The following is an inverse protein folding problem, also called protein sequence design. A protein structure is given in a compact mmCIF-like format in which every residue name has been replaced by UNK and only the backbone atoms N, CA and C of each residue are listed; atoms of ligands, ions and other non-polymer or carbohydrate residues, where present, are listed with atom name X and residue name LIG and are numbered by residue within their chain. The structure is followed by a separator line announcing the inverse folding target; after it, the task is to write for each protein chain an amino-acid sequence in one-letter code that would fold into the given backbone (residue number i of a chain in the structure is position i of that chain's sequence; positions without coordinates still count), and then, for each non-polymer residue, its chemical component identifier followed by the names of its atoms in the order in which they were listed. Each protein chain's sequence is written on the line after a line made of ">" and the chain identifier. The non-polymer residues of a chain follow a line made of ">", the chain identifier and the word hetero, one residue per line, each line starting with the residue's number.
data_IF_509377851296
#
_entry.id   IF_509377851296
#
_cell.length_a   1.000
_cell.length_b   1.000
_cell.length_c   1.000
_cell.angle_alpha   90.00
_cell.angle_beta   90.00
_cell.angle_gamma   90.00
#
_symmetry.space_group_name_H-M   'P 1'
#
loop_
_entity.id
_entity.type
_entity.pdbx_description
1 polymer ?
#
# COMPACT_ATOMS: atom_id res chain seq x y z
N UNK A 1 -68.19 20.66 1.53
CA UNK A 1 -67.82 22.17 2.46
C UNK A 1 -68.24 21.87 4.22
N UNK A 2 -68.36 23.03 4.69
CA UNK A 2 -67.88 23.95 4.37
C UNK A 2 -66.67 24.48 6.14
N UNK A 3 -66.13 25.38 5.49
CA UNK A 3 -65.52 26.44 6.16
C UNK A 3 -64.53 26.81 7.31
N UNK A 4 -63.42 27.11 6.88
CA UNK A 4 -63.08 28.65 6.71
C UNK A 4 -62.36 29.78 7.63
N UNK A 5 -61.01 29.82 7.65
CA UNK A 5 -61.00 31.67 8.07
C UNK A 5 -59.41 31.21 8.62
N UNK A 6 -58.28 32.11 7.90
CA UNK A 6 -58.10 32.85 7.11
C UNK A 6 -57.93 34.54 8.16
N UNK A 7 -56.44 34.54 8.21
CA UNK A 7 -56.30 36.09 8.76
C UNK A 7 -54.65 36.75 9.10
N UNK A 8 -54.42 37.02 7.81
CA UNK A 8 -52.87 37.22 7.63
C UNK A 8 -51.93 38.84 7.63
N UNK A 9 -50.39 38.57 8.08
CA UNK A 9 -49.40 39.40 8.33
C UNK A 9 -49.34 40.35 9.23
N UNK A 10 -47.86 41.50 9.26
CA UNK A 10 -47.53 42.23 8.12
C UNK A 10 -45.75 41.69 8.64
N UNK A 11 -45.09 41.74 7.13
CA UNK A 11 -44.09 42.12 6.87
C UNK A 11 -42.97 43.19 7.66
N UNK A 12 -42.11 43.78 7.90
CA UNK A 12 -41.54 45.07 8.38
C UNK A 12 -39.74 44.85 8.36
N UNK A 13 -39.12 45.33 7.21
CA UNK A 13 -37.68 46.12 7.04
C UNK A 13 -38.22 47.49 6.51
N UNK A 14 -37.18 48.38 6.74
CA UNK A 14 -36.18 48.64 7.04
C UNK A 14 -36.04 50.40 7.42
N UNK A 15 -35.23 50.77 8.66
CA UNK A 15 -34.64 51.71 8.71
C UNK A 15 -33.07 51.65 8.62
N UNK A 16 -32.53 52.42 7.83
CA UNK A 16 -30.68 52.81 7.75
C UNK A 16 -30.79 54.32 8.25
N UNK A 17 -29.87 54.60 8.92
CA UNK A 17 -29.24 55.87 9.14
C UNK A 17 -27.65 55.50 9.95
N UNK A 18 -26.88 55.41 8.80
CA UNK A 18 -25.32 56.75 8.48
C UNK A 18 -24.86 57.70 9.82
N UNK A 19 -24.11 57.39 10.10
CA UNK A 19 -22.89 58.45 10.87
C UNK A 19 -21.42 58.33 10.38
N UNK A 20 -21.30 58.73 9.63
CA UNK A 20 -20.00 59.15 8.74
C UNK A 20 -18.58 59.80 9.49
N UNK A 21 -17.57 59.35 9.11
CA UNK A 21 -16.47 60.16 9.47
C UNK A 21 -15.40 59.59 9.68
N UNK A 22 -13.82 59.65 9.40
CA UNK A 22 -13.73 60.30 7.53
C UNK A 22 -12.08 59.82 8.07
N UNK A 23 -11.25 59.70 6.83
CA UNK A 23 -9.64 59.55 6.88
C UNK A 23 -9.03 58.14 7.13
N UNK A 24 -8.70 57.46 5.74
CA UNK A 24 -7.98 58.06 4.62
C UNK A 24 -6.50 57.26 4.93
N UNK A 25 -6.13 57.38 3.58
CA UNK A 25 -4.25 57.07 3.32
C UNK A 25 -3.84 55.57 3.29
N UNK A 26 -3.83 54.90 2.05
CA UNK A 26 -3.10 54.08 1.19
C UNK A 26 -1.86 53.77 1.48
N UNK A 27 -1.71 52.38 1.15
CA UNK A 27 0.07 51.45 0.61
C UNK A 27 0.59 51.06 1.58
N UNK A 28 0.95 49.85 1.41
CA UNK A 28 1.95 49.15 1.11
C UNK A 28 2.37 48.05 2.20
N UNK A 29 3.00 46.76 1.73
CA UNK A 29 2.83 45.04 2.55
C UNK A 29 4.30 45.18 3.38
N UNK A 30 4.32 44.51 4.59
CA UNK A 30 5.25 44.48 5.56
C UNK A 30 5.56 43.10 5.45
N UNK A 31 6.96 42.95 5.00
CA UNK A 31 8.18 41.83 5.12
C UNK A 31 7.73 41.43 6.76
N UNK A 32 7.92 40.00 5.93
CA UNK A 32 7.90 38.95 7.77
C UNK A 32 10.03 39.26 7.21
N UNK A 33 10.27 39.45 8.50
CA UNK A 33 11.70 39.16 8.85
C UNK A 33 11.98 37.72 9.13
N UNK A 34 13.28 37.76 7.77
CA UNK A 34 14.33 36.09 8.04
C UNK A 34 14.85 36.48 9.43
N UNK A 35 14.50 35.02 10.69
CA UNK A 35 15.62 34.75 11.35
C UNK A 35 17.03 34.67 11.19
N UNK A 36 17.72 35.09 11.81
CA UNK A 36 19.44 34.38 10.92
C UNK A 36 19.86 34.42 12.13
N UNK A 37 19.99 32.83 12.60
CA UNK A 37 20.85 32.49 13.61
C UNK A 37 21.66 30.93 12.83
N UNK A 38 22.64 31.31 12.47
CA UNK A 38 23.65 30.12 12.18
C UNK A 38 24.86 30.49 13.28
N UNK A 39 25.22 29.87 14.18
CA UNK A 39 26.46 29.66 14.52
C UNK A 39 26.40 29.97 16.36
N UNK A 40 26.44 28.57 16.65
CA UNK A 40 27.27 28.24 17.55
C UNK A 40 26.90 26.61 18.40
N UNK A 41 27.73 25.74 18.25
CA UNK A 41 27.62 24.37 18.04
C UNK A 41 27.37 23.90 19.60
N UNK A 42 26.08 23.33 19.95
CA UNK A 42 25.55 22.21 21.02
C UNK A 42 26.17 21.18 21.03
N UNK A 43 27.21 20.81 21.71
CA UNK A 43 27.52 19.48 21.83
C UNK A 43 27.14 18.43 22.32
N UNK A 44 26.06 18.97 22.99
CA UNK A 44 24.70 17.54 23.66
C UNK A 44 23.29 17.05 22.50
N UNK A 45 23.72 17.57 21.74
CA UNK A 45 22.59 17.02 20.93
C UNK A 45 23.35 16.44 19.49
N UNK A 46 24.64 16.43 19.70
CA UNK A 46 25.21 15.67 18.88
C UNK A 46 26.32 14.17 19.78
N UNK A 47 26.09 14.59 21.05
CA UNK A 47 26.16 13.24 21.48
C UNK A 47 24.72 12.56 21.60
N UNK A 48 23.17 13.30 21.85
CA UNK A 48 22.26 11.87 21.92
C UNK A 48 21.66 11.30 20.56
N UNK A 49 22.23 12.07 19.46
CA UNK A 49 21.78 11.35 18.49
C UNK A 49 23.41 10.23 17.56
N UNK A 50 24.23 10.89 18.20
CA UNK A 50 25.35 9.38 18.23
C UNK A 50 24.98 8.33 18.98
N UNK A 51 24.18 8.08 20.07
CA UNK A 51 23.97 7.49 21.28
C UNK A 51 22.45 6.53 20.61
N UNK A 52 21.76 7.45 19.80
CA UNK A 52 20.33 6.53 19.05
C UNK A 52 21.17 5.58 17.84
N UNK A 53 21.89 6.36 16.84
CA UNK A 53 22.45 5.56 16.26
C UNK A 53 22.99 4.74 16.63
N UNK A 54 24.01 4.57 17.65
CA UNK A 54 24.38 3.27 18.04
C UNK A 54 24.21 2.38 18.59
N UNK A 55 22.97 2.41 19.28
CA UNK A 55 21.92 1.80 19.63
C UNK A 55 21.28 0.92 18.81
N UNK A 56 20.79 2.06 17.78
CA UNK A 56 20.37 0.67 16.37
C UNK A 56 21.24 0.37 15.32
N UNK A 57 22.38 0.72 14.94
CA UNK A 57 23.35 -0.05 14.89
C UNK A 57 23.77 -1.22 15.72
N UNK A 58 23.38 -1.23 16.77
CA UNK A 58 23.59 -2.75 17.42
C UNK A 58 22.90 -3.48 17.42
N UNK A 59 21.34 -3.26 17.69
CA UNK A 59 20.25 -4.04 17.46
C UNK A 59 19.93 -4.75 16.14
N UNK A 60 20.17 -3.94 15.08
CA UNK A 60 20.59 -4.31 13.77
C UNK A 60 21.48 -5.55 13.48
N UNK A 61 22.63 -5.12 14.08
CA UNK A 61 23.68 -6.46 13.96
C UNK A 61 23.50 -7.72 15.18
N UNK A 62 22.79 -7.23 16.06
CA UNK A 62 22.34 -8.68 16.78
C UNK A 62 21.09 -9.33 16.11
N UNK A 63 20.07 -9.11 15.77
CA UNK A 63 19.21 -9.77 14.69
C UNK A 63 19.70 -10.22 13.48
N UNK A 64 20.44 -9.72 13.12
CA UNK A 64 21.66 -10.40 11.50
C UNK A 64 22.36 -11.69 12.28
N UNK A 65 22.84 -12.36 13.11
CA UNK A 65 23.33 -13.13 13.59
C UNK A 65 22.65 -14.02 13.94
N UNK A 66 21.68 -14.01 14.48
CA UNK A 66 20.41 -14.76 15.25
C UNK A 66 19.69 -15.66 14.15
N UNK A 67 19.28 -15.16 13.05
CA UNK A 67 18.23 -15.30 11.66
C UNK A 67 18.73 -15.93 10.89
N UNK A 68 19.70 -16.35 10.85
CA UNK A 68 21.27 -17.22 9.44
C UNK A 68 20.71 -18.84 10.00
N UNK A 69 19.62 -19.06 9.92
CA UNK A 69 19.51 -21.10 10.70
C UNK A 69 18.33 -20.94 9.68
N UNK A 70 18.98 -22.37 8.90
CA UNK A 70 17.94 -23.11 7.80
C UNK A 70 17.36 -23.03 6.58
N UNK A 71 17.91 -21.99 5.73
CA UNK A 71 17.58 -21.65 4.34
C UNK A 71 18.37 -22.59 3.40
N UNK A 72 20.12 -22.77 4.23
CA UNK A 72 20.60 -24.04 3.21
C UNK A 72 20.26 -25.31 3.09
N UNK A 73 19.12 -26.05 3.85
CA UNK A 73 18.53 -26.96 3.82
C UNK A 73 17.91 -27.59 2.80
N UNK A 74 18.01 -26.42 1.00
CA UNK A 74 16.65 -26.74 0.24
C UNK A 74 17.96 -26.00 -0.99
N UNK A 75 19.26 -27.14 -1.36
CA UNK A 75 20.04 -26.98 -2.39
C UNK A 75 19.35 -27.67 -3.92
N UNK A 76 18.84 -26.69 -4.95
CA UNK A 76 19.03 -27.57 -5.67
C UNK A 76 20.30 -27.77 -6.34
N UNK A 77 20.62 -28.94 -7.32
CA UNK A 77 21.94 -29.42 -7.97
C UNK A 77 22.26 -28.42 -9.09
N UNK A 78 23.39 -27.83 -9.39
CA UNK A 78 24.26 -27.03 -10.05
C UNK A 78 24.21 -27.34 -11.32
N UNK A 79 23.45 -26.79 -12.47
CA UNK A 79 23.21 -26.36 -13.92
C UNK A 79 23.90 -25.89 -14.05
N UNK A 80 24.48 -25.94 -15.39
CA UNK A 80 25.72 -25.07 -16.21
C UNK A 80 24.79 -24.07 -17.00
N UNK A 81 24.64 -22.86 -17.11
CA UNK A 81 24.24 -21.87 -18.47
C UNK A 81 25.19 -20.80 -18.46
N UNK A 82 24.80 -20.58 -19.94
CA UNK A 82 25.74 -19.67 -21.38
C UNK A 82 25.18 -17.90 -20.85
N UNK A 83 26.29 -17.57 -21.20
CA UNK A 83 26.13 -15.64 -21.27
C UNK A 83 25.47 -15.56 -22.31
N UNK A 84 24.60 -14.66 -21.46
CA UNK A 84 23.51 -13.30 -23.01
C UNK A 84 24.49 -12.62 -23.68
N UNK A 85 23.99 -12.32 -24.94
CA UNK A 85 24.53 -11.09 -25.92
C UNK A 85 23.95 -9.95 -25.88
N UNK A 86 24.49 -8.58 -25.42
CA UNK A 86 24.00 -7.54 -26.05
C UNK A 86 23.55 -7.32 -27.27
N UNK A 87 22.72 -6.68 -27.91
CA UNK A 87 22.27 -6.86 -29.40
C UNK A 87 20.98 -5.60 -29.73
N UNK A 88 21.76 -4.49 -30.09
CA UNK A 88 20.73 -2.95 -30.39
C UNK A 88 20.14 -3.30 -31.35
N UNK A 89 19.12 -4.02 -31.22
CA UNK A 89 17.59 -4.47 -32.02
C UNK A 89 16.39 -3.13 -32.02
N UNK A 90 16.04 -2.64 -32.67
CA UNK A 90 14.84 -2.21 -32.67
C UNK A 90 13.81 -2.94 -32.11
N UNK A 91 13.02 -2.80 -30.93
CA UNK A 91 12.80 -4.00 -30.14
C UNK A 91 11.19 -3.48 -31.03
N UNK A 92 11.11 -4.69 -31.62
CA UNK A 92 9.46 -5.21 -31.81
C UNK A 92 8.46 -5.11 -31.11
N UNK A 93 7.40 -4.62 -30.82
CA UNK A 93 6.70 -4.08 -29.99
C UNK A 93 6.12 -5.39 -28.71
N UNK A 94 6.98 -5.43 -27.67
CA UNK A 94 7.06 -6.67 -26.76
C UNK A 94 5.58 -7.48 -26.87
N UNK A 95 4.27 -6.97 -27.10
CA UNK A 95 3.56 -7.59 -26.58
C UNK A 95 3.14 -8.45 -27.85
N UNK A 96 3.23 -8.02 -28.90
CA UNK A 96 2.83 -9.48 -30.21
C UNK A 96 3.42 -10.41 -30.10
N UNK A 97 5.38 -10.63 -29.35
CA UNK A 97 5.72 -12.23 -28.90
C UNK A 97 4.86 -13.15 -28.01
N UNK A 98 3.99 -12.25 -27.26
CA UNK A 98 3.60 -13.14 -26.17
C UNK A 98 1.87 -13.01 -26.41
N UNK A 99 1.33 -12.67 -27.74
CA UNK A 99 -0.15 -12.79 -27.89
C UNK A 99 -0.58 -12.51 -26.70
N UNK A 100 -0.37 -11.02 -26.44
CA UNK A 100 -1.35 -10.38 -25.53
C UNK A 100 -1.95 -9.39 -26.53
N UNK A 101 -3.40 -8.90 -26.16
CA UNK A 101 -4.21 -7.98 -26.89
C UNK A 101 -3.86 -6.91 -26.71
N UNK A 102 -2.88 -5.72 -27.93
CA UNK A 102 -2.73 -4.64 -27.72
C UNK A 102 -4.59 -3.75 -27.51
N UNK A 103 -3.90 -2.59 -26.60
CA UNK A 103 -5.32 -1.68 -26.37
C UNK A 103 -5.18 -0.75 -27.17
N UNK A 104 -6.20 -0.14 -28.21
CA UNK A 104 -6.30 0.71 -29.29
C UNK A 104 -6.44 2.35 -28.40
N UNK A 105 -5.94 2.45 -27.48
CA UNK A 105 -5.74 3.71 -26.71
C UNK A 105 -5.14 4.96 -27.22
N UNK A 106 -4.06 4.72 -27.41
CA UNK A 106 -2.72 5.96 -27.60
C UNK A 106 -1.65 5.40 -28.26
N UNK A 107 -1.00 5.02 -29.82
CA UNK A 107 0.16 4.44 -29.78
C UNK A 107 1.28 4.94 -29.38
N UNK A 108 1.21 6.00 -28.99
CA UNK A 108 2.98 6.51 -27.90
C UNK A 108 3.06 5.31 -26.45
N UNK A 109 2.12 4.79 -26.46
CA UNK A 109 1.97 3.80 -24.72
C UNK A 109 2.11 2.73 -25.08
N UNK A 110 2.37 1.47 -24.53
CA UNK A 110 2.19 -0.03 -24.42
C UNK A 110 1.56 -0.16 -23.79
N UNK A 111 0.43 -0.20 -24.28
CA UNK A 111 -0.66 -0.91 -23.46
C UNK A 111 -1.83 -2.29 -24.03
N UNK A 112 -1.50 -3.36 -23.30
CA UNK A 112 -2.11 -4.57 -23.49
C UNK A 112 -3.38 -4.77 -22.27
N UNK A 113 -4.17 -5.88 -22.65
CA UNK A 113 -4.90 -6.04 -22.30
C UNK A 113 -4.49 -8.02 -22.19
N UNK A 114 -5.03 -8.63 -21.16
CA UNK A 114 -4.81 -9.87 -20.53
C UNK A 114 -6.22 -10.47 -20.13
N UNK A 115 -6.71 -11.86 -20.64
CA UNK A 115 -7.74 -12.68 -20.36
C UNK A 115 -7.12 -13.56 -19.76
N UNK A 116 -7.59 -13.70 -18.25
CA UNK A 116 -7.14 -14.35 -17.05
C UNK A 116 -8.10 -15.45 -16.69
N UNK A 117 -9.36 -15.03 -17.38
CA UNK A 117 -10.69 -16.20 -16.26
C UNK A 117 -11.26 -17.05 -17.44
N UNK A 118 -11.47 -16.56 -18.84
CA UNK A 118 -11.73 -17.18 -20.17
C UNK A 118 -11.17 -18.89 -20.39
N UNK A 119 -11.31 -19.91 -19.54
CA UNK A 119 -11.83 -21.58 -20.14
C UNK A 119 -9.72 -21.91 -19.79
N UNK A 120 -10.05 -22.80 -20.86
CA UNK A 120 -8.41 -23.22 -21.68
C UNK A 120 -7.00 -22.23 -21.70
N UNK A 121 -7.55 -20.89 -21.82
CA UNK A 121 -6.32 -20.02 -22.77
C UNK A 121 -6.08 -19.16 -20.99
N UNK A 122 -6.88 -19.73 -19.83
CA UNK A 122 -6.24 -18.68 -19.14
C UNK A 122 -5.20 -19.19 -18.78
N UNK A 123 -4.73 -20.08 -18.66
CA UNK A 123 -3.23 -21.08 -18.66
C UNK A 123 -2.74 -21.05 -19.32
N UNK A 124 -2.94 -20.66 -20.34
CA UNK A 124 -1.70 -20.16 -21.67
C UNK A 124 -1.23 -19.08 -21.06
N UNK A 125 -2.41 -17.80 -21.15
CA UNK A 125 -2.31 -16.39 -20.17
C UNK A 125 -1.43 -16.41 -19.34
N UNK A 126 -1.33 -17.09 -18.33
CA UNK A 126 -0.67 -17.06 -17.53
C UNK A 126 0.91 -17.03 -17.07
N UNK A 127 0.89 -18.21 -18.09
CA UNK A 127 2.68 -18.41 -18.77
C UNK A 127 2.88 -17.50 -19.62
N UNK A 128 2.39 -17.19 -20.80
CA UNK A 128 2.31 -15.48 -21.41
C UNK A 128 3.11 -14.19 -20.42
N UNK A 129 2.01 -13.93 -19.49
CA UNK A 129 2.29 -13.24 -18.43
C UNK A 129 3.37 -13.25 -17.95
N UNK A 130 3.83 -14.66 -17.21
CA UNK A 130 4.93 -14.75 -16.51
C UNK A 130 6.16 -14.25 -17.52
N UNK A 131 6.22 -14.86 -18.60
CA UNK A 131 6.99 -14.67 -19.89
C UNK A 131 7.39 -12.99 -19.77
N UNK A 132 6.19 -11.91 -20.13
CA UNK A 132 6.34 -10.55 -19.94
C UNK A 132 7.47 -10.24 -19.10
N UNK A 133 7.00 -10.57 -18.16
CA UNK A 133 7.33 -10.19 -16.86
C UNK A 133 8.71 -10.59 -16.71
N UNK A 134 9.06 -11.96 -16.91
CA UNK A 134 10.47 -12.44 -16.90
C UNK A 134 11.18 -11.88 -17.58
N UNK A 135 11.15 -11.64 -19.14
CA UNK A 135 11.96 -11.38 -19.87
C UNK A 135 12.02 -9.64 -20.11
N UNK A 136 11.33 -8.80 -19.54
CA UNK A 136 11.15 -7.45 -19.35
C UNK A 136 12.62 -6.96 -18.53
N UNK A 137 12.80 -5.87 -18.46
CA UNK A 137 13.73 -5.41 -17.36
C UNK A 137 12.94 -3.65 -17.19
N UNK A 138 13.20 -3.74 -15.38
CA UNK A 138 12.56 -1.94 -15.86
C UNK A 138 11.38 -2.30 -15.25
N UNK A 139 9.88 -0.88 -15.06
CA UNK A 139 8.84 -0.69 -14.21
C UNK A 139 7.80 -1.28 -15.38
N UNK A 140 6.84 -2.19 -15.49
CA UNK A 140 5.62 -2.33 -15.44
C UNK A 140 4.58 -1.61 -14.60
N UNK A 141 3.25 -2.01 -15.06
CA UNK A 141 2.21 -1.31 -14.52
C UNK A 141 1.33 -3.07 -14.71
N UNK A 142 0.58 -3.39 -13.85
CA UNK A 142 -0.75 -4.04 -14.11
C UNK A 142 -1.97 -3.44 -13.21
N UNK A 143 -2.56 -3.66 -13.78
CA UNK A 143 -3.90 -2.87 -13.64
C UNK A 143 -5.38 -3.94 -13.47
N UNK A 144 -5.75 -4.16 -12.46
CA UNK A 144 -7.32 -4.93 -12.09
C UNK A 144 -7.83 -4.29 -11.88
N UNK A 145 -9.87 -4.92 -12.28
CA UNK A 145 -10.84 -3.76 -12.28
C UNK A 145 -11.30 -4.45 -10.70
N UNK A 146 -11.06 -3.26 -9.64
CA UNK A 146 -11.70 -3.59 -8.19
C UNK A 146 -13.15 -3.78 -8.41
N UNK A 147 -14.30 -3.27 -9.33
CA UNK A 147 -15.54 -3.87 -9.45
C UNK A 147 -15.55 -4.88 -9.94
N UNK A 148 -15.10 -5.86 -10.55
CA UNK A 148 -14.68 -7.25 -11.22
C UNK A 148 -14.70 -7.60 -9.26
N UNK A 149 -13.17 -7.69 -8.81
CA UNK A 149 -13.40 -8.31 -7.13
C UNK A 149 -14.37 -8.30 -6.40
N UNK A 150 -15.04 -6.73 -6.56
CA UNK A 150 -15.96 -6.55 -5.21
C UNK A 150 -17.36 -7.28 -5.77
N UNK A 151 -17.86 -6.84 -6.70
CA UNK A 151 -18.69 -7.95 -7.36
C UNK A 151 -18.84 -9.32 -7.16
N UNK A 152 -17.83 -9.89 -6.95
CA UNK A 152 -17.20 -11.60 -6.19
C UNK A 152 -17.20 -11.49 -5.10
N UNK A 153 -17.85 -10.97 -4.22
CA UNK A 153 -17.88 -10.86 -2.33
C UNK A 153 -16.17 -10.67 -2.25
N UNK A 154 -15.35 -10.13 -2.95
CA UNK A 154 -13.66 -9.37 -2.22
C UNK A 154 -13.07 -10.99 -2.47
N UNK A 155 -13.67 -12.12 -3.17
CA UNK A 155 -12.74 -13.37 -3.30
C UNK A 155 -11.22 -13.19 -3.54
N UNK A 156 -10.28 -13.81 -2.91
CA UNK A 156 -9.14 -14.18 -3.67
C UNK A 156 -8.89 -14.05 -5.28
N UNK A 157 -9.61 -15.15 -5.57
CA UNK A 157 -9.80 -15.88 -6.91
C UNK A 157 -10.53 -14.92 -8.17
N UNK A 158 -10.76 -13.56 -7.70
CA UNK A 158 -11.26 -12.52 -8.29
C UNK A 158 -10.38 -11.60 -8.67
N UNK A 159 -8.99 -11.50 -8.16
CA UNK A 159 -7.94 -10.53 -7.71
C UNK A 159 -7.39 -9.81 -8.30
N UNK A 160 -5.85 -9.34 -8.05
CA UNK A 160 -4.56 -9.53 -9.21
C UNK A 160 -3.95 -11.05 -9.12
N UNK A 161 -3.85 -11.37 -10.21
CA UNK A 161 -3.06 -12.66 -10.78
C UNK A 161 -1.89 -12.35 -10.26
N UNK A 162 -1.17 -13.40 -9.54
CA UNK A 162 0.28 -13.25 -9.71
C UNK A 162 0.77 -14.82 -9.99
N UNK A 163 1.88 -14.40 -10.84
CA UNK A 163 2.79 -16.18 -11.30
C UNK A 163 3.06 -16.57 -9.76
N UNK A 164 3.48 -17.71 -9.86
CA UNK A 164 3.69 -18.97 -9.40
C UNK A 164 4.61 -19.42 -9.91
N UNK A 165 5.61 -19.71 -9.30
CA UNK A 165 6.82 -20.39 -10.27
C UNK A 165 7.30 -21.74 -9.25
N UNK A 166 7.25 -22.90 -9.80
CA UNK A 166 7.09 -24.45 -9.09
C UNK A 166 9.12 -24.04 -8.74
N UNK A 167 9.58 -24.85 -7.52
CA UNK A 167 10.74 -24.50 -7.34
C UNK A 167 11.54 -26.03 -8.17
N UNK A 168 10.70 -27.22 -9.33
CA UNK A 168 11.25 -27.95 -9.62
C UNK A 168 11.18 -27.35 -11.14
N UNK A 169 11.11 -26.22 -11.35
CA UNK A 169 11.50 -25.52 -12.42
C UNK A 169 12.94 -25.04 -12.60
N UNK A 170 13.60 -25.06 -13.56
CA UNK A 170 15.30 -25.03 -13.44
C UNK A 170 15.22 -23.35 -13.85
N UNK A 171 14.80 -22.56 -13.42
CA UNK A 171 14.29 -21.37 -13.69
C UNK A 171 15.06 -20.64 -13.21
N UNK A 172 16.30 -19.60 -13.26
CA UNK A 172 17.04 -18.80 -12.02
C UNK A 172 16.23 -17.26 -11.55
N UNK A 173 14.78 -17.68 -11.92
CA UNK A 173 13.77 -16.77 -11.50
C UNK A 173 12.99 -16.93 -10.34
N UNK A 174 12.86 -15.71 -9.44
CA UNK A 174 11.62 -15.62 -8.40
C UNK A 174 10.94 -14.78 -8.29
N UNK A 175 9.47 -14.86 -8.20
CA UNK A 175 8.75 -13.45 -7.73
C UNK A 175 8.37 -13.17 -6.72
N UNK A 176 8.72 -12.20 -6.41
CA UNK A 176 8.03 -11.47 -5.06
C UNK A 176 6.51 -10.83 -5.12
N UNK A 177 6.36 -10.46 -4.20
CA UNK A 177 4.96 -9.88 -4.06
C UNK A 177 4.69 -9.37 -2.79
N UNK A 178 4.40 -7.95 -2.90
CA UNK A 178 3.71 -7.17 -1.96
C UNK A 178 1.98 -6.64 -1.62
N UNK A 179 2.08 -6.91 -0.68
CA UNK A 179 0.35 -6.10 -0.30
C UNK A 179 -0.14 -5.87 0.76
N UNK A 180 -1.20 -5.21 0.86
CA UNK A 180 -1.85 -4.38 2.06
C UNK A 180 -2.41 -5.36 2.74
N UNK A 181 -3.42 -5.90 1.75
CA UNK A 181 -4.94 -6.54 2.20
C UNK A 181 -4.44 -7.73 1.78
N UNK A 182 -3.15 -8.89 1.77
CA UNK A 182 -2.90 -9.97 1.84
C UNK A 182 -3.63 -10.76 3.01
N UNK A 183 -4.38 -11.37 2.83
CA UNK A 183 -4.77 -12.47 3.85
C UNK A 183 -4.14 -14.06 4.32
N UNK A 184 -4.31 -14.31 5.20
CA UNK A 184 -3.59 -15.41 5.89
C UNK A 184 -4.21 -16.80 5.68
N UNK A 185 -5.28 -16.56 5.06
CA UNK A 185 -5.81 -17.96 5.28
C UNK A 185 -5.16 -18.58 3.59
N UNK A 186 -4.77 -17.19 2.80
CA UNK A 186 -4.22 -18.00 1.30
C UNK A 186 -5.03 -18.91 0.69
N UNK A 187 -6.56 -19.08 0.64
CA UNK A 187 -7.04 -19.90 0.06
C UNK A 187 -8.13 -19.47 -1.28
N UNK A 188 -8.38 -19.99 -2.01
CA UNK A 188 -8.97 -19.56 -3.33
C UNK A 188 -10.47 -18.05 -3.11
N UNK A 189 -10.82 -19.18 -1.93
CA UNK A 189 -11.85 -18.52 -1.93
C UNK A 189 -12.20 -17.29 -0.67
N UNK A 190 -10.76 -17.45 -0.13
CA UNK A 190 -10.82 -16.26 1.22
C UNK A 190 -10.88 -14.48 0.83
N UNK A 191 -11.34 -14.11 1.70
CA UNK A 191 -11.35 -12.56 1.28
C UNK A 191 -9.41 -12.64 0.68
N UNK A 192 -9.29 -10.84 0.24
CA UNK A 192 -7.88 -10.78 -0.16
C UNK A 192 -7.68 -10.49 -1.87
N UNK A 193 -6.82 -9.89 -2.18
CA UNK A 193 -5.95 -9.42 -2.88
C UNK A 193 -5.32 -10.38 -4.40
N UNK A 194 -4.90 -11.25 -3.38
CA UNK A 194 -3.39 -11.81 -4.22
C UNK A 194 -4.34 -13.06 -4.62
N UNK A 195 -3.99 -13.41 -5.83
CA UNK A 195 -4.83 -14.51 -6.34
C UNK A 195 -3.38 -15.72 -7.22
N UNK A 196 -2.36 -15.96 -6.50
CA UNK A 196 -1.45 -16.91 -6.79
C UNK A 196 -1.97 -17.89 -7.52
N UNK A 197 -1.55 -17.94 -8.89
CA UNK A 197 -1.72 -18.91 -9.87
C UNK A 197 -0.53 -19.35 -10.57
N UNK A 198 -0.27 -20.79 -10.43
CA UNK A 198 1.08 -21.20 -10.84
C UNK A 198 1.09 -21.55 -12.65
N UNK A 199 2.13 -21.16 -13.00
CA UNK A 199 2.34 -20.77 -14.43
C UNK A 199 1.98 -21.89 -15.38
N UNK A 200 2.20 -23.28 -14.75
CA UNK A 200 2.69 -23.86 -15.40
C UNK A 200 0.93 -24.56 -15.88
N UNK A 201 -0.08 -24.39 -14.60
CA UNK A 201 -1.23 -25.06 -14.78
C UNK A 201 -2.46 -24.23 -14.79
N UNK A 202 -1.76 -22.87 -14.59
CA UNK A 202 -2.66 -21.75 -14.47
C UNK A 202 -3.98 -22.52 -12.93
N UNK A 203 -3.49 -23.40 -12.44
CA UNK A 203 -4.39 -23.89 -11.01
C UNK A 203 -4.24 -22.51 -10.03
N UNK A 204 -5.11 -22.34 -9.38
CA UNK A 204 -4.38 -21.63 -7.69
C UNK A 204 -3.70 -22.38 -6.56
N UNK A 205 -2.44 -21.78 -6.18
CA UNK A 205 -1.84 -22.09 -5.41
C UNK A 205 -2.28 -21.68 -3.86
N UNK A 206 -2.43 -22.67 -2.95
CA UNK A 206 -2.90 -22.20 -1.43
C UNK A 206 -1.12 -21.73 -0.69
N UNK A 207 -1.29 -20.60 -0.40
CA UNK A 207 -0.26 -20.05 0.14
C UNK A 207 -0.07 -19.58 1.50
N UNK A 208 -0.71 -20.39 2.36
CA UNK A 208 -0.55 -20.25 3.86
C UNK A 208 0.18 -21.59 4.74
N UNK A 209 0.88 -21.45 5.78
CA UNK A 209 1.83 -21.88 6.22
C UNK A 209 1.06 -23.36 6.92
N UNK A 210 2.35 -24.06 6.02
CA UNK A 210 2.16 -26.03 6.14
C UNK A 210 1.91 -25.83 4.86
N UNK A 211 1.49 -25.48 4.16
CA UNK A 211 0.50 -25.61 2.38
C UNK A 211 1.73 -25.19 1.63
N UNK A 212 2.29 -26.02 -0.18
CA UNK A 212 3.02 -25.34 -0.64
C UNK A 212 3.96 -25.12 -0.43
N UNK A 213 4.83 -25.96 0.65
CA UNK A 213 5.66 -25.63 1.39
C UNK A 213 6.13 -24.10 2.19
N UNK A 214 5.10 -23.52 2.25
CA UNK A 214 5.44 -22.28 2.58
C UNK A 214 5.39 -22.29 3.96
N UNK A 215 6.15 -21.09 4.50
CA UNK A 215 6.43 -21.03 6.01
C UNK A 215 6.03 -19.76 6.43
N UNK A 216 5.96 -18.89 7.44
CA UNK A 216 6.10 -17.42 7.82
C UNK A 216 7.24 -17.57 8.20
N UNK A 217 7.82 -15.65 8.00
CA UNK A 217 8.69 -15.13 8.85
C UNK A 217 8.26 -13.76 9.41
N UNK A 218 9.07 -13.22 9.88
CA UNK A 218 8.07 -11.47 10.47
C UNK A 218 9.83 -11.00 9.90
N UNK A 219 9.71 -9.66 9.24
CA UNK A 219 11.28 -8.68 8.90
C UNK A 219 10.01 -7.25 9.61
N UNK A 220 11.06 -6.54 9.88
CA UNK A 220 11.07 -5.37 10.52
C UNK A 220 10.64 -5.40 11.91
N UNK A 221 9.00 -4.16 12.11
CA UNK A 221 8.27 -4.71 13.27
C UNK A 221 6.93 -5.15 13.11
N UNK A 222 6.15 -4.90 11.41
CA UNK A 222 4.85 -5.82 11.34
C UNK A 222 5.14 -6.03 10.60
N UNK A 223 6.29 -6.54 9.48
CA UNK A 223 5.77 -7.25 8.12
C UNK A 223 5.98 -8.35 7.97
N UNK A 224 5.11 -9.21 7.64
CA UNK A 224 5.39 -10.59 7.64
C UNK A 224 5.17 -11.08 5.99
N UNK A 225 6.29 -12.11 6.22
CA UNK A 225 6.91 -12.86 4.98
C UNK A 225 6.27 -14.18 5.04
N UNK A 226 5.77 -14.93 3.88
CA UNK A 226 5.47 -15.91 3.21
C UNK A 226 6.41 -16.09 2.46
N UNK A 227 7.15 -17.58 2.35
CA UNK A 227 8.48 -18.07 1.58
C UNK A 227 7.97 -19.57 1.51
N UNK A 228 8.47 -19.82 0.15
CA UNK A 228 7.95 -21.39 -0.28
C UNK A 228 9.44 -21.94 -0.36
N UNK A 229 9.41 -23.59 0.26
CA UNK A 229 10.31 -24.27 -0.74
C UNK A 229 9.52 -24.96 -1.73
N UNK A 230 8.16 -25.15 -1.97
CA UNK A 230 7.90 -25.72 -3.62
C UNK A 230 7.75 -24.70 -4.37
N UNK A 231 7.69 -23.62 -4.01
CA UNK A 231 7.41 -22.42 -5.42
C UNK A 231 8.76 -21.48 -4.58
N UNK A 232 9.07 -20.49 -6.18
CA UNK A 232 10.42 -19.88 -5.81
C UNK A 232 9.20 -18.29 -5.67
N UNK A 233 8.66 -18.28 -4.81
CA UNK A 233 7.55 -17.44 -4.53
C UNK A 233 7.81 -16.59 -2.90
N UNK A 234 7.90 -15.49 -2.79
CA UNK A 234 8.26 -14.91 -1.51
C UNK A 234 7.30 -13.57 -1.35
N UNK A 235 5.26 -13.90 -0.31
CA UNK A 235 4.87 -13.09 -0.68
C UNK A 235 4.90 -12.15 0.27
N UNK A 236 4.49 -10.84 0.66
CA UNK A 236 4.93 -10.03 2.02
C UNK A 236 3.91 -9.30 1.82
N UNK A 237 3.39 -8.95 3.18
CA UNK A 237 2.26 -8.65 4.08
C UNK A 237 3.26 -7.22 4.52
N UNK A 238 3.51 -6.21 3.97
CA UNK A 238 3.72 -4.89 4.46
C UNK A 238 3.21 -4.19 5.04
N UNK A 239 4.22 -3.94 6.16
CA UNK A 239 3.65 -2.29 6.51
C UNK A 239 4.01 -1.31 6.31
N UNK A 240 3.11 0.11 6.27
CA UNK A 240 3.75 1.03 5.35
C UNK A 240 4.31 1.52 6.45
N UNK A 241 3.85 1.80 7.42
CA UNK A 241 4.51 2.05 8.98
C UNK A 241 6.63 1.77 8.74
N UNK A 242 6.29 0.20 8.87
CA UNK A 242 7.96 -0.06 8.32
C UNK A 242 8.33 0.72 7.40
N UNK A 243 7.53 0.43 6.28
CA UNK A 243 8.17 1.26 4.93
C UNK A 243 8.74 2.92 5.16
N UNK A 244 7.76 3.62 5.96
CA UNK A 244 8.22 4.55 6.53
C UNK A 244 9.11 5.22 7.54
N UNK A 245 9.31 3.94 8.33
CA UNK A 245 10.63 4.36 9.36
C UNK A 245 11.96 3.97 8.33
N UNK A 246 12.18 3.54 7.83
CA UNK A 246 13.08 3.20 7.13
C UNK A 246 13.24 2.75 5.14
N UNK A 247 14.23 4.18 5.14
CA UNK A 247 14.49 3.81 3.69
C UNK A 247 14.70 2.95 2.81
N UNK A 248 15.51 2.03 3.58
CA UNK A 248 16.26 0.87 2.84
C UNK A 248 15.28 -0.57 3.14
N UNK A 249 13.94 -0.55 3.74
CA UNK A 249 13.08 -1.54 3.95
C UNK A 249 12.67 -2.24 2.90
N UNK A 250 12.33 -2.21 2.03
CA UNK A 250 12.09 -2.85 0.45
C UNK A 250 13.46 -3.46 0.32
N UNK A 251 14.35 -2.66 -0.06
CA UNK A 251 15.92 -3.22 0.02
C UNK A 251 16.02 -4.57 0.77
N UNK A 252 16.29 -4.33 1.86
CA UNK A 252 16.41 -5.26 3.14
C UNK A 252 15.74 -6.17 2.86
N UNK A 253 14.30 -6.34 2.75
CA UNK A 253 13.98 -7.21 2.29
C UNK A 253 13.90 -8.09 1.23
N UNK A 254 14.35 -7.44 -0.23
CA UNK A 254 14.71 -8.12 -1.20
C UNK A 254 16.03 -8.90 -0.71
N UNK A 255 17.18 -8.47 -0.59
CA UNK A 255 18.19 -8.98 -0.40
C UNK A 255 18.26 -9.83 0.75
N UNK A 256 17.53 -10.23 1.59
CA UNK A 256 17.01 -11.02 2.26
C UNK A 256 16.89 -12.26 1.97
N UNK A 257 15.86 -12.19 1.28
CA UNK A 257 15.27 -13.76 0.52
C UNK A 257 15.69 -13.99 -1.10
N UNK A 258 16.73 -12.98 -1.15
CA UNK A 258 17.23 -13.25 -2.87
C UNK A 258 18.82 -13.65 -2.64
N UNK A 259 19.06 -15.02 -4.21
CA UNK A 259 20.28 -15.61 -4.39
C UNK A 259 20.91 -14.83 -5.03
N UNK A 260 22.08 -14.48 -5.23
CA UNK A 260 22.60 -13.87 -6.05
C UNK A 260 22.78 -14.81 -7.70
N UNK A 261 22.24 -14.00 -8.48
CA UNK A 261 22.20 -13.93 -9.74
C UNK A 261 20.88 -14.41 -10.52
N UNK A 262 19.82 -14.62 -9.38
CA UNK A 262 18.77 -14.65 -9.58
C UNK A 262 18.02 -13.13 -10.29
N UNK A 263 17.15 -13.60 -11.44
CA UNK A 263 16.34 -13.14 -12.00
C UNK A 263 14.85 -12.53 -11.22
N UNK A 264 15.03 -11.12 -10.49
CA UNK A 264 13.41 -11.02 -10.07
C UNK A 264 12.27 -10.46 -10.39
N UNK A 265 10.78 -10.61 -10.20
CA UNK A 265 9.91 -10.20 -10.90
C UNK A 265 9.48 -9.46 -9.33
N UNK A 266 9.29 -8.65 -9.44
CA UNK A 266 9.11 -7.79 -7.53
C UNK A 266 7.36 -6.96 -8.11
N UNK A 267 6.76 -7.70 -7.84
CA UNK A 267 5.07 -7.22 -7.83
C UNK A 267 4.59 -5.94 -6.60
N UNK A 268 4.26 -4.98 -6.43
CA UNK A 268 4.10 -3.89 -5.45
C UNK A 268 2.72 -3.55 -5.85
N UNK A 269 1.89 -3.59 -4.75
CA UNK A 269 0.33 -2.93 -4.62
C UNK A 269 1.14 -1.40 -4.63
N UNK A 270 0.56 -0.53 -4.85
CA UNK A 270 0.12 0.94 -4.72
C UNK A 270 -0.05 1.85 -3.40
N UNK A 271 -1.37 1.08 -2.88
CA UNK A 271 -1.97 1.69 -2.02
C UNK A 271 -1.60 1.37 -0.41
N UNK A 272 -1.44 2.44 -0.30
CA UNK A 272 -1.03 1.58 1.83
C UNK A 272 0.50 0.68 2.52
N UNK A 273 1.18 0.91 0.45
CA UNK A 273 2.51 -0.05 0.75
C UNK A 273 3.28 1.10 0.04
N UNK A 274 3.19 1.90 -1.12
CA UNK A 274 4.27 2.50 -1.47
C UNK A 274 3.61 4.26 -1.32
N UNK A 275 2.39 4.20 -1.61
CA UNK A 275 1.48 5.59 -1.03
C UNK A 275 0.64 5.19 -0.10
N UNK A 276 0.86 6.73 0.98
CA UNK A 276 -0.36 6.96 1.82
C UNK A 276 -1.47 7.39 1.07
N UNK A 277 -2.45 6.92 0.53
CA UNK A 277 -3.61 7.42 0.34
C UNK A 277 -4.04 8.86 0.91
N UNK A 278 -4.18 8.88 2.29
CA UNK A 278 -5.09 9.99 2.61
C UNK A 278 -4.42 11.37 2.48
N UNK A 279 -2.29 11.18 2.42
CA UNK A 279 -1.50 12.28 2.16
C UNK A 279 -2.23 12.97 0.98
N UNK A 280 -2.32 12.07 -0.05
CA UNK A 280 -2.46 12.35 -1.73
C UNK A 280 -4.29 12.92 -1.93
N UNK A 281 -4.96 13.05 -0.75
CA UNK A 281 -6.37 13.43 -0.56
C UNK A 281 -6.32 14.73 -0.04
N UNK A 282 -5.03 15.21 0.07
CA UNK A 282 -4.68 16.65 1.42
C UNK A 282 -4.96 16.82 2.59
N UNK A 283 -5.17 15.42 3.21
CA UNK A 283 -5.55 14.99 4.87
C UNK A 283 -4.02 15.29 5.14
N UNK A 284 -4.42 15.86 6.74
CA UNK A 284 -3.08 16.24 7.52
C UNK A 284 -2.52 14.88 7.59
N UNK A 285 -0.58 15.16 7.74
CA UNK A 285 -0.02 13.70 8.15
C UNK A 285 -0.33 13.23 9.34
N UNK A 286 -0.48 14.15 10.35
CA UNK A 286 -1.04 13.47 11.51
C UNK A 286 -2.20 12.53 11.71
N UNK A 287 -3.22 13.26 10.83
CA UNK A 287 -4.67 12.11 10.88
C UNK A 287 -4.62 11.12 10.18
N UNK A 288 -3.64 11.34 8.57
CA UNK A 288 -3.32 10.02 8.14
C UNK A 288 -2.62 9.16 9.19
N UNK A 289 -1.36 9.35 9.95
CA UNK A 289 -0.96 8.51 10.23
C UNK A 289 -1.62 7.98 11.37
N UNK A 290 -2.43 8.60 12.62
CA UNK A 290 -3.51 7.91 13.68
C UNK A 290 -4.54 6.85 12.95
N UNK A 291 -5.03 7.21 11.83
CA UNK A 291 -5.85 6.32 10.92
C UNK A 291 -4.64 4.85 10.80
N UNK A 292 -3.85 5.06 10.29
CA UNK A 292 -2.99 3.78 9.93
C UNK A 292 -2.74 3.22 11.11
N UNK A 293 -2.19 3.99 12.18
CA UNK A 293 -1.71 3.11 13.98
C UNK A 293 -3.26 2.43 13.90
N UNK A 294 -4.50 3.06 14.20
CA UNK A 294 -5.53 2.51 14.44
C UNK A 294 -6.02 1.33 13.54
N UNK A 295 -5.26 1.36 12.62
CA UNK A 295 -5.98 -0.06 11.77
C UNK A 295 -4.82 -1.21 11.87
N UNK A 296 -3.77 -1.06 12.73
CA UNK A 296 -2.98 -1.73 13.32
C UNK A 296 -2.70 -2.19 15.17
N UNK A 297 -3.91 -1.57 16.11
CA UNK A 297 -4.63 -1.74 17.08
C UNK A 297 -6.05 -1.92 17.19
N UNK A 298 -6.14 -3.53 17.76
CA UNK A 298 -7.10 -4.23 17.95
C UNK A 298 -7.82 -4.56 19.39
N UNK A 299 -9.02 -4.07 19.56
CA UNK A 299 -9.48 -4.25 20.92
C UNK A 299 -10.21 -5.37 20.88
N UNK A 300 -10.16 -6.08 22.28
CA UNK A 300 -11.31 -7.06 22.45
C UNK A 300 -11.57 -7.06 23.72
N UNK A 301 -12.67 -7.24 23.50
CA UNK A 301 -14.29 -6.81 24.03
C UNK A 301 -13.59 -7.74 25.64
N UNK A 302 -13.87 -7.50 27.11
CA UNK A 302 -13.69 -8.57 28.05
C UNK A 302 -15.26 -9.66 28.31
N UNK A 303 -16.14 -8.40 27.99
CA UNK A 303 -17.43 -8.73 27.84
C UNK A 303 -18.35 -8.07 26.81
N UNK A 304 -19.47 -8.47 26.35
CA UNK A 304 -19.95 -7.97 25.39
C UNK A 304 -20.66 -6.69 25.72
N UNK A 305 -20.36 -5.25 25.43
CA UNK A 305 -21.02 -3.92 25.77
C UNK A 305 -21.44 -3.18 24.26
N UNK A 306 -22.46 -2.13 25.25
CA UNK A 306 -23.00 -0.91 23.98
C UNK A 306 -21.98 -0.21 24.75
N UNK A 307 -21.44 0.77 23.30
CA UNK A 307 -20.20 1.93 23.36
C UNK A 307 -20.87 3.27 23.08
N UNK A 308 -20.59 4.03 23.73
CA UNK A 308 -21.20 5.37 22.99
C UNK A 308 -20.28 6.65 23.06
N UNK A 309 -19.90 7.41 22.13
CA UNK A 309 -18.62 8.30 21.95
C UNK A 309 -19.16 9.59 21.64
N UNK A 310 -19.01 10.16 22.19
CA UNK A 310 -18.97 12.05 21.75
C UNK A 310 -20.52 12.70 20.83
N UNK A 311 -21.46 11.58 21.31
CA UNK A 311 -22.90 11.86 21.06
C UNK A 311 -23.21 11.28 19.82
N UNK A 312 -22.45 10.13 19.09
CA UNK A 312 -22.38 9.29 18.12
C UNK A 312 -23.64 8.51 18.70
N UNK A 313 -24.47 7.56 17.68
CA UNK A 313 -25.15 6.43 18.08
C UNK A 313 -24.21 5.54 19.19
N UNK A 314 -24.87 4.62 19.44
CA UNK A 314 -24.61 3.41 20.52
C UNK A 314 -23.86 2.47 19.38
N UNK A 315 -22.84 1.56 19.60
CA UNK A 315 -22.42 0.62 19.09
C UNK A 315 -22.16 -0.47 19.59
N UNK A 316 -22.22 -1.77 19.39
CA UNK A 316 -22.69 -2.77 20.47
C UNK A 316 -20.96 -3.36 19.60
N UNK A 317 -20.04 -3.50 20.89
CA UNK A 317 -18.46 -4.37 21.08
C UNK A 317 -18.94 -5.87 21.52
N UNK A 318 -19.37 -6.66 20.85
CA UNK A 318 -19.13 -7.98 21.05
C UNK A 318 -18.23 -8.82 20.46
N UNK A 319 -16.67 -8.42 19.67
CA UNK A 319 -16.01 -9.33 19.08
C UNK A 319 -14.86 -8.24 19.06
N UNK A 320 -13.11 -9.32 18.65
CA UNK A 320 -12.07 -8.57 18.62
C UNK A 320 -12.64 -7.31 17.44
N UNK A 321 -11.66 -5.99 17.15
CA UNK A 321 -11.94 -5.39 16.40
C UNK A 321 -10.93 -4.50 15.91
N UNK A 322 -10.05 -3.61 14.83
CA UNK A 322 -9.11 -2.38 14.82
C UNK A 322 -9.62 -1.24 15.44
N UNK A 323 -9.60 -0.41 15.92
CA UNK A 323 -9.78 0.26 16.46
C UNK A 323 -10.10 1.04 15.64
N UNK A 324 -9.26 1.22 14.37
CA UNK A 324 -10.36 2.14 12.76
C UNK A 324 -11.77 1.42 13.10
N UNK A 325 -11.84 0.03 12.96
CA UNK A 325 -12.69 -0.68 11.98
C UNK A 325 -14.55 -0.09 13.77
N UNK A 326 -13.50 0.09 15.12
CA UNK A 326 -14.53 0.99 15.82
C UNK A 326 -14.60 2.38 15.50
N UNK A 327 -13.98 3.19 15.14
CA UNK A 327 -14.07 4.64 14.47
C UNK A 327 -15.07 4.39 13.21
N UNK A 328 -15.39 3.30 12.14
CA UNK A 328 -16.12 3.05 10.74
C UNK A 328 -17.78 2.55 11.53
N UNK A 329 -17.98 2.18 12.99
CA UNK A 329 -18.80 2.01 13.33
C UNK A 329 -19.99 3.13 14.54
N UNK A 330 -18.85 3.89 14.74
CA UNK A 330 -19.16 4.71 15.88
C UNK A 330 -19.58 5.96 15.22
N UNK A 331 -19.11 5.81 13.78
CA UNK A 331 -19.54 7.15 12.76
C UNK A 331 -20.66 6.87 11.71
N UNK A 332 -20.78 5.09 11.86
CA UNK A 332 -22.00 4.68 10.88
C UNK A 332 -21.71 4.37 9.40
N UNK A 333 -20.48 5.01 9.41
CA UNK A 333 -20.39 4.94 7.92
C UNK A 333 -20.50 6.38 7.31
N UNK A 334 -20.83 7.33 7.80
CA UNK A 334 -20.47 8.71 7.52
C UNK A 334 -19.76 9.18 6.91
N UNK A 335 -19.16 9.64 5.64
CA UNK A 335 -17.92 9.64 5.40
C UNK A 335 -17.68 10.91 5.98
N UNK A 336 -18.77 12.40 6.49
CA UNK A 336 -17.81 13.62 7.39
C UNK A 336 -17.71 13.80 8.21
N UNK A 337 -18.55 12.32 9.26
CA UNK A 337 -17.94 11.91 10.53
C UNK A 337 -16.66 11.66 10.60
N UNK A 338 -16.41 10.52 9.65
CA UNK A 338 -15.20 9.54 9.34
C UNK A 338 -13.95 10.39 9.30
N UNK A 339 -14.27 11.39 8.27
CA UNK A 339 -13.03 12.43 7.85
C UNK A 339 -12.72 13.16 9.30
N UNK A 340 -13.88 13.44 9.68
CA UNK A 340 -13.36 14.66 10.97
C UNK A 340 -13.48 13.93 12.36
N UNK A 341 -13.16 12.72 12.22
CA UNK A 341 -13.01 12.15 13.39
C UNK A 341 -11.44 11.98 13.90
N UNK A 342 -10.21 12.25 12.85
CA UNK A 342 -8.63 11.48 12.87
C UNK A 342 -7.96 12.91 13.43
N UNK A 343 -8.48 13.48 14.25
CA UNK A 343 -7.94 13.89 15.58
C UNK A 343 -7.01 13.84 16.59
N UNK A 344 -6.16 13.98 16.85
CA UNK A 344 -5.10 13.35 18.31
C UNK A 344 -5.79 13.25 19.55
N UNK A 345 -6.70 14.21 19.61
CA UNK A 345 -7.23 14.17 20.90
C UNK A 345 -8.86 13.04 20.73
N UNK A 346 -9.65 12.68 20.00
CA UNK A 346 -10.45 12.15 19.42
C UNK A 346 -9.93 10.53 19.65
N UNK A 347 -8.67 10.43 19.43
CA UNK A 347 -8.03 9.52 18.99
C UNK A 347 -7.44 9.14 20.40
N UNK A 348 -7.13 9.57 21.24
CA UNK A 348 -6.44 9.30 22.62
C UNK A 348 -7.44 9.21 23.39
N UNK A 349 -8.82 10.00 23.26
CA UNK A 349 -10.19 9.76 24.10
C UNK A 349 -10.68 8.63 23.96
N UNK A 350 -10.95 8.02 22.82
CA UNK A 350 -11.56 6.87 22.36
C UNK A 350 -10.20 5.52 23.06
N UNK A 351 -9.03 5.68 23.00
CA UNK A 351 -8.67 4.72 23.53
C UNK A 351 -8.73 4.61 25.16
N UNK A 352 -8.63 5.52 25.87
CA UNK A 352 -9.32 6.22 27.13
C UNK A 352 -10.14 5.46 27.63
N UNK A 353 -11.46 5.50 26.82
CA UNK A 353 -12.87 5.16 27.27
C UNK A 353 -12.69 3.63 26.60
N UNK A 354 -11.55 2.89 25.96
CA UNK A 354 -11.69 1.69 25.43
C UNK A 354 -11.13 0.57 26.74
N UNK A 355 -10.10 1.57 26.84
CA UNK A 355 -9.09 0.24 27.49
C UNK A 355 -9.58 -0.08 29.07
N UNK A 356 -10.28 0.26 29.52
CA UNK A 356 -11.01 -0.34 31.46
C UNK A 356 -12.27 -1.83 30.70
N UNK A 357 -12.73 -1.68 29.60
CA UNK A 357 -13.47 -1.98 29.18
C UNK A 357 -12.83 -3.66 28.18
N UNK A 358 -11.64 -3.85 27.97
CA UNK A 358 -11.52 -4.55 27.11
C UNK A 358 -9.59 -4.62 27.17
N UNK A 359 -8.73 -5.23 26.14
CA UNK A 359 -7.49 -5.60 26.11
C UNK A 359 -7.50 -4.81 25.01
N UNK A 360 -6.54 -4.02 24.26
CA UNK A 360 -6.08 -3.30 23.42
C UNK A 360 -4.27 -4.03 23.13
N UNK A 361 -4.39 -4.25 21.83
CA UNK A 361 -3.53 -5.34 21.97
C UNK A 361 -2.79 -4.89 19.81
N UNK A 362 -1.86 -5.14 19.98
CA UNK A 362 -0.86 -4.66 18.31
C UNK A 362 -1.40 -5.72 17.68
N UNK A 363 -2.38 -5.81 16.48
CA UNK A 363 -2.45 -6.76 15.71
C UNK A 363 -1.84 -7.61 14.94
N UNK A 364 -0.59 -7.85 14.51
CA UNK A 364 0.28 -8.33 13.78
C UNK A 364 0.60 -9.57 14.95
N UNK A 365 1.14 -9.15 16.57
CA UNK A 365 1.82 -9.73 17.37
C UNK A 365 0.91 -10.31 18.59
N UNK A 366 -0.09 -9.93 18.52
CA UNK A 366 -1.01 -9.94 20.05
C UNK A 366 -0.46 -9.06 21.29
N UNK A 367 0.62 -8.81 21.41
CA UNK A 367 1.00 -7.84 22.59
C UNK A 367 0.14 -6.88 22.98
N UNK A 368 0.34 -7.06 24.43
CA UNK A 368 -0.41 -5.41 24.85
C UNK A 368 -0.31 -4.36 24.32
N UNK A 369 -0.91 -3.22 23.93
CA UNK A 369 -0.70 -1.92 23.68
C UNK A 369 -1.22 -0.39 24.22
N UNK A 370 -0.49 -0.14 25.15
CA UNK A 370 -1.20 0.99 26.03
C UNK A 370 -0.82 2.23 25.51
N UNK A 371 -1.78 3.35 26.27
CA UNK A 371 -1.54 4.46 25.38
C UNK A 371 -0.61 5.26 25.34
N UNK A 372 -0.06 5.23 26.41
CA UNK A 372 1.41 5.95 26.32
C UNK A 372 2.59 5.15 25.26
N UNK A 373 2.37 4.08 25.01
CA UNK A 373 3.03 3.52 23.81
C UNK A 373 2.90 3.96 22.72
N UNK A 374 1.40 4.03 22.41
CA UNK A 374 0.64 4.73 21.23
C UNK A 374 0.92 6.32 21.11
N UNK A 375 0.58 6.88 22.05
CA UNK A 375 1.42 8.38 21.94
C UNK A 375 2.60 8.77 21.64
N UNK A 376 3.41 7.66 22.07
CA UNK A 376 4.95 7.84 21.67
C UNK A 376 5.21 7.28 20.48
N UNK A 377 5.11 6.34 19.98
CA UNK A 377 5.32 5.94 18.44
C UNK A 377 4.29 6.79 17.50
N UNK A 378 3.36 7.46 17.85
CA UNK A 378 2.55 8.25 17.31
C UNK A 378 3.82 9.62 16.76
N UNK A 379 4.44 9.96 18.12
CA UNK A 379 5.39 11.31 18.32
C UNK A 379 6.39 11.15 17.33
N UNK A 380 7.01 9.70 17.43
CA UNK A 380 8.83 9.20 16.07
C UNK A 380 7.78 9.36 15.22
N UNK A 381 6.96 8.43 14.90
CA UNK A 381 6.32 8.57 13.35
C UNK A 381 6.16 9.93 12.52
N UNK A 382 5.80 10.74 13.31
CA UNK A 382 5.34 12.03 12.99
C UNK A 382 6.54 12.70 12.42
N UNK A 383 7.41 12.73 13.49
CA UNK A 383 8.82 13.40 12.98
C UNK A 383 9.47 12.50 12.17
N UNK A 384 9.90 11.29 12.23
CA UNK A 384 10.12 10.35 11.35
C UNK A 384 9.33 10.43 9.34
N UNK A 385 8.18 10.75 9.47
CA UNK A 385 7.43 10.85 8.22
C UNK A 385 7.54 12.48 7.65
N UNK A 386 8.10 12.72 8.07
CA UNK A 386 8.34 14.44 7.69
C UNK A 386 9.56 14.44 6.76
N UNK A 387 10.59 13.67 7.11
CA UNK A 387 11.99 13.29 6.50
C UNK A 387 11.73 12.41 5.44
N UNK A 388 11.17 11.25 5.34
CA UNK A 388 11.48 10.30 4.68
C UNK A 388 10.04 10.15 3.47
N UNK A 389 9.17 10.83 3.40
CA UNK A 389 7.83 10.79 2.34
C UNK A 389 8.17 11.85 1.66
N UNK A 390 7.94 11.74 -0.02
CA UNK A 390 7.90 12.72 -0.57
C UNK A 390 6.29 13.79 -0.63
N UNK A 391 6.54 14.77 -0.91
CA UNK A 391 5.42 15.70 -1.25
C UNK A 391 4.29 14.83 -1.56
N UNK A 392 4.04 14.43 -2.65
CA UNK A 392 3.27 13.52 -2.71
C UNK A 392 2.52 11.68 -1.85
N UNK A 393 3.18 11.84 -0.84
CA UNK A 393 3.05 10.91 0.20
C UNK A 393 3.67 9.75 -0.23
N UNK A 394 4.20 9.02 -1.15
CA UNK A 394 5.33 8.44 -1.58
C UNK A 394 6.31 8.22 -0.88
N UNK A 395 6.45 7.00 -0.23
CA UNK A 395 7.93 6.47 0.41
C UNK A 395 8.87 6.23 -0.24
N UNK A 396 9.93 7.18 0.14
CA UNK A 396 11.39 6.46 -0.13
C UNK A 396 11.64 5.57 -0.20
N UNK A 397 11.29 4.52 0.65
CA UNK A 397 12.20 3.32 0.33
C UNK A 397 11.41 2.33 -0.75
N UNK A 398 10.29 2.93 -1.43
CA UNK A 398 9.68 2.78 -3.11
C UNK A 398 10.99 3.02 -4.39
N UNK A 399 11.58 4.05 -4.03
CA UNK A 399 12.50 4.45 -4.98
C UNK A 399 13.65 3.93 -5.07
N UNK A 400 14.18 3.46 -3.72
CA UNK A 400 15.73 2.87 -2.89
C UNK A 400 15.92 1.49 -3.86
N UNK A 401 14.34 0.84 -3.58
CA UNK A 401 13.80 -0.33 -3.96
C UNK A 401 13.91 -1.12 -5.65
N UNK A 402 13.28 0.40 -6.39
CA UNK A 402 13.24 0.75 -7.69
C UNK A 402 14.89 0.87 -7.91
N UNK A 403 15.82 1.79 -7.35
CA UNK A 403 17.10 1.79 -8.23
C UNK A 403 17.99 0.94 -7.87
N UNK A 404 18.05 -0.07 -7.17
CA UNK A 404 18.15 -1.18 -6.76
C UNK A 404 18.00 -1.92 -7.81
N UNK A 405 17.04 -2.04 -8.27
CA UNK A 405 16.42 -3.01 -9.44
C UNK A 405 16.45 -2.93 -10.52
N UNK A 406 16.68 -1.57 -11.32
CA UNK A 406 16.08 -1.08 -12.62
C UNK A 406 17.67 -1.80 -13.38
N UNK A 407 17.13 -2.16 -14.84
CA UNK A 407 18.12 -2.55 -15.89
C UNK A 407 18.15 -3.99 -15.34
N UNK A 408 18.00 -4.64 -14.36
CA UNK A 408 18.30 -6.44 -14.40
C UNK A 408 16.74 -6.37 -13.83
N UNK A 409 16.29 -5.98 -12.93
CA UNK A 409 14.75 -6.91 -12.69
C UNK A 409 13.99 -6.07 -13.16
N UNK A 410 12.93 -6.99 -12.89
CA UNK A 410 11.25 -6.32 -13.11
C UNK A 410 10.65 -5.94 -11.90
N UNK A 411 9.97 -4.54 -12.14
CA UNK A 411 9.25 -4.04 -11.14
C UNK A 411 7.71 -3.86 -11.46
N UNK A 412 6.46 -4.89 -11.22
CA UNK A 412 5.79 -4.75 -11.76
C UNK A 412 4.48 -3.91 -10.21
N UNK A 413 4.18 -2.66 -10.53
CA UNK A 413 3.11 -2.13 -9.58
C UNK A 413 1.65 -2.80 -10.11
N UNK A 414 1.02 -3.55 -9.38
CA UNK A 414 0.03 -4.21 -9.85
C UNK A 414 -0.94 -3.63 -8.64
N UNK A 415 -2.02 -2.75 -9.41
CA UNK A 415 -2.68 -2.18 -8.26
C UNK A 415 -4.28 -2.36 -9.22
N UNK A 416 -5.49 -2.05 -8.48
CA UNK A 416 -7.02 -1.42 -8.78
C UNK A 416 -7.03 -0.24 -9.50
N UNK A 417 -6.26 0.71 -8.82
CA UNK A 417 -6.46 2.13 -8.95
C UNK A 417 -5.56 2.64 -10.31
N UNK A 418 -6.41 3.70 -10.41
CA UNK A 418 -5.41 4.51 -10.92
C UNK A 418 -4.01 5.34 -10.89
N UNK A 419 -4.27 5.44 -9.36
CA UNK A 419 -3.19 5.96 -8.78
C UNK A 419 -1.65 5.32 -9.22
N UNK A 420 -1.84 4.11 -10.09
CA UNK A 420 -0.35 3.53 -10.47
C UNK A 420 0.47 4.44 -11.38
N UNK A 421 -0.11 5.73 -12.23
CA UNK A 421 0.33 6.72 -13.05
C UNK A 421 0.87 7.52 -12.25
N UNK A 422 0.27 8.21 -10.80
CA UNK A 422 1.00 9.19 -10.61
C UNK A 422 2.21 8.72 -9.72
N UNK A 423 2.53 7.51 -9.13
CA UNK A 423 3.75 6.66 -8.85
C UNK A 423 4.71 6.34 -9.84
N UNK A 424 4.34 5.91 -10.99
CA UNK A 424 4.94 5.98 -12.30
C UNK A 424 5.44 7.02 -12.85
N UNK A 425 5.01 8.20 -13.11
CA UNK A 425 5.85 9.00 -13.42
C UNK A 425 6.34 9.92 -12.57
N UNK A 426 6.59 9.33 -10.76
CA UNK A 426 7.17 10.24 -10.58
C UNK A 426 8.43 9.10 -10.38
N UNK A 427 8.56 7.91 -10.44
CA UNK A 427 9.47 7.33 -10.69
C UNK A 427 10.49 6.61 -12.03
N UNK A 428 9.97 6.85 -12.92
CA UNK A 428 10.65 7.35 -13.97
C UNK A 428 10.52 8.38 -15.04
N UNK A 429 11.36 8.85 -15.68
CA UNK A 429 11.59 9.86 -16.36
C UNK A 429 10.99 10.25 -17.69
N UNK A 430 10.13 8.84 -18.07
CA UNK A 430 9.55 8.69 -19.50
C UNK A 430 8.57 7.55 -19.38
N UNK A 431 6.93 7.96 -19.06
CA UNK A 431 6.23 6.86 -18.79
C UNK A 431 5.95 5.83 -19.71
N UNK A 432 6.16 6.49 -21.12
CA UNK A 432 5.83 6.06 -22.73
C UNK A 432 6.85 4.66 -22.58
N UNK A 433 7.69 4.54 -22.18
CA UNK A 433 8.53 3.17 -21.77
C UNK A 433 7.97 2.29 -20.80
N UNK A 434 7.03 2.50 -19.92
CA UNK A 434 6.52 1.74 -19.20
C UNK A 434 5.51 1.07 -19.50
N UNK A 435 5.70 -0.26 -19.74
CA UNK A 435 4.92 -1.26 -19.92
C UNK A 435 3.59 -1.37 -19.27
N UNK A 436 2.03 -1.30 -19.83
CA UNK A 436 1.01 -1.27 -19.00
C UNK A 436 -0.14 -2.46 -19.22
N UNK A 437 -0.04 -3.20 -18.78
CA UNK A 437 -0.94 -4.83 -18.82
C UNK A 437 -2.10 -3.76 -18.32
N UNK A 438 -3.17 -4.51 -18.42
CA UNK A 438 -4.75 -4.48 -18.32
C UNK A 438 -5.18 -6.17 -18.10
N UNK A 439 -6.10 -6.35 -16.65
CA UNK A 439 -6.32 -7.73 -16.80
C UNK A 439 -7.84 -7.93 -16.42
N UNK A 440 -8.40 -8.24 -17.81
CA UNK A 440 -9.60 -8.72 -18.37
C UNK A 440 -10.31 -7.60 -18.30
N UNK A 441 -9.65 -6.48 -19.17
CA UNK A 441 -10.23 -5.14 -19.33
C UNK A 441 -11.30 -5.07 -19.94
N UNK A 442 -12.15 -6.17 -20.94
CA UNK A 442 -13.60 -6.43 -21.26
C UNK A 442 -14.32 -6.52 -20.75
N UNK A 443 -14.15 -6.90 -19.22
CA UNK A 443 -14.86 -7.28 -18.38
C UNK A 443 -15.76 -5.92 -17.12
N UNK A 444 -14.40 -5.06 -16.98
CA UNK A 444 -14.39 -3.83 -16.62
C UNK A 444 -15.84 -3.27 -17.02
N UNK A 445 -16.18 -2.37 -15.84
CA UNK A 445 -17.42 -1.14 -15.60
C UNK A 445 -16.64 0.08 -16.93
N UNK A 446 -17.68 0.18 -17.69
CA UNK A 446 -17.92 1.83 -18.61
C UNK A 446 -17.31 2.93 -18.04
N UNK A 447 -17.56 2.78 -16.71
CA UNK A 447 -16.79 3.99 -15.99
C UNK A 447 -15.18 3.54 -15.32
N UNK A 448 -14.87 2.40 -15.06
CA UNK A 448 -13.34 2.09 -14.65
C UNK A 448 -12.13 2.14 -16.24
N UNK A 449 -13.18 1.78 -17.09
CA UNK A 449 -12.52 1.79 -18.89
C UNK A 449 -12.06 2.95 -19.00
N UNK A 450 -13.44 4.12 -18.83
CA UNK A 450 -13.08 5.12 -19.36
C UNK A 450 -11.93 6.20 -18.87
N UNK A 451 -12.30 5.69 -16.90
CA UNK A 451 -11.41 6.68 -16.30
C UNK A 451 -9.78 5.69 -16.68
N UNK A 452 -9.56 4.29 -17.04
CA UNK A 452 -8.26 4.37 -17.10
C UNK A 452 -7.85 5.09 -18.47
N UNK A 453 -8.76 4.84 -19.65
CA UNK A 453 -8.19 5.29 -20.81
C UNK A 453 -7.91 6.67 -20.93
N UNK A 454 -8.98 7.86 -19.76
CA UNK A 454 -8.82 8.54 -20.08
C UNK A 454 -7.23 9.59 -19.25
N UNK A 455 -6.37 8.30 -18.65
CA UNK A 455 -5.01 8.07 -18.05
C UNK A 455 -3.89 8.83 -19.43
N UNK A 456 -3.99 8.18 -20.89
CA UNK A 456 -3.58 8.07 -21.79
C UNK A 456 -3.76 8.96 -23.06
N UNK A 457 -4.99 9.45 -22.92
CA UNK A 457 -5.64 11.00 -23.69
C UNK A 457 -4.60 11.94 -23.12
N UNK A 458 -3.94 12.35 -24.10
CA UNK A 458 -3.09 13.81 -24.15
C UNK A 458 -3.86 14.78 -24.62
#
# INVERSE_FOLDING_TARGET
>A
GPSLASGPSPLLRPSASRGALAHGVSRGPRRWRRCTCMGQGCSICHGFMAALNSRHAAEDRADRAGHRTDFDSCSPSSSKRSAAREGSGHLKHPGEQYAVKALPLNGDFHIFDIDMYTGDNSRKNVGRYFALCKDHVDLHVTTSCFTIWRNHKKTNGFAKVIPAITAAEDEDTRVFFFDDNLEWEGKEDSSGICNLRDVRTGEFVEFYEGKNGFRRDTVARHTVVYHSCDYRNILVKANILDAMEDPEYFVKIVEQYSLPKEKLVVFMDVNSTIVCNDTVQGKDLANTLLSVMFECVEFTPREPFEFVFSGHPAIKLAKAKTLKGVVKDITANNNEAYASFWTQEQCWRLFTDLEPRGELRWSSRGEPFTLEECQKLFSEYLVTLAQVATSDGIAESWFRVFEALRGQHTVVLNSFGVDTRKVALATVPDEKRVIQVTVNYDKWDDRDMQKFAGQFEG
#
